data_IF_243286155035
#
_entry.id   IF_243286155035
#
_cell.length_a   1.000
_cell.length_b   1.000
_cell.length_c   1.000
_cell.angle_alpha   90.00
_cell.angle_beta   90.00
_cell.angle_gamma   90.00
#
_symmetry.space_group_name_H-M   'P 1'
#
loop_
_entity.id
_entity.type
_entity.pdbx_description
1 polymer ?
#
# COMPACT_ATOMS: atom_id res chain seq x y z
N UNK A 1 -17.53 -3.75 2.45
CA UNK A 1 -18.17 -2.14 2.72
C UNK A 1 -18.45 -2.06 1.32
N UNK A 2 -19.53 -1.33 1.39
CA UNK A 2 -19.42 -0.61 -0.53
C UNK A 2 -18.54 -0.08 -0.54
N UNK A 3 -18.16 0.47 -2.06
CA UNK A 3 -17.47 1.24 -2.57
C UNK A 3 -17.91 2.82 -2.57
N UNK A 4 -17.32 3.73 -2.60
CA UNK A 4 -18.04 5.10 -2.82
C UNK A 4 -17.27 5.50 -3.67
N UNK A 5 -18.01 6.80 -4.25
CA UNK A 5 -16.96 7.23 -5.34
C UNK A 5 -15.51 7.80 -4.82
N UNK A 6 -15.24 8.00 -4.13
CA UNK A 6 -13.69 8.78 -3.71
C UNK A 6 -12.76 6.97 -4.08
N UNK A 7 -13.52 5.93 -3.55
CA UNK A 7 -12.80 4.69 -3.09
C UNK A 7 -12.26 4.70 -4.66
N UNK A 8 -13.08 4.36 -5.64
CA UNK A 8 -13.00 4.39 -7.06
C UNK A 8 -11.93 5.03 -7.90
N UNK A 9 -11.82 6.49 -7.35
CA UNK A 9 -10.74 7.40 -7.83
C UNK A 9 -9.61 7.17 -7.13
N UNK A 10 -9.59 6.60 -6.37
CA UNK A 10 -8.21 6.28 -5.58
C UNK A 10 -7.38 4.95 -6.10
N UNK A 11 -8.27 4.25 -6.32
CA UNK A 11 -7.99 2.57 -6.92
C UNK A 11 -7.52 2.81 -8.35
N UNK A 12 -7.61 3.91 -9.16
CA UNK A 12 -7.42 4.32 -10.73
C UNK A 12 -6.03 4.99 -10.25
N UNK A 13 -6.00 5.88 -9.48
CA UNK A 13 -4.93 6.73 -8.98
C UNK A 13 -3.78 5.77 -8.73
N UNK A 14 -3.76 4.57 -8.40
CA UNK A 14 -2.96 3.86 -7.86
C UNK A 14 -2.63 2.99 -8.11
N UNK A 15 -3.74 2.52 -9.17
CA UNK A 15 -3.42 1.64 -10.61
C UNK A 15 -2.28 2.22 -11.75
N UNK A 16 -2.13 3.38 -11.44
CA UNK A 16 -1.35 4.30 -12.68
C UNK A 16 0.00 4.06 -11.57
N UNK A 17 -0.14 4.55 -10.23
CA UNK A 17 1.13 4.69 -9.50
C UNK A 17 2.10 4.04 -9.59
N UNK A 18 3.61 4.45 -10.18
CA UNK A 18 4.71 3.87 -10.29
C UNK A 18 5.60 4.15 -9.16
N UNK A 19 5.60 3.63 -7.74
CA UNK A 19 6.78 4.29 -7.01
C UNK A 19 8.41 4.16 -7.76
N UNK A 20 8.72 5.29 -7.95
CA UNK A 20 10.10 5.85 -8.13
C UNK A 20 11.28 5.67 -7.18
N UNK A 21 11.11 5.08 -6.49
CA UNK A 21 12.07 4.41 -5.17
C UNK A 21 12.99 5.38 -4.51
N UNK A 22 12.18 6.77 -4.39
CA UNK A 22 12.93 7.77 -3.56
C UNK A 22 13.26 7.79 -2.11
N UNK A 23 12.32 6.53 -1.47
CA UNK A 23 12.58 5.92 -0.61
C UNK A 23 12.15 6.77 0.58
N UNK A 24 11.56 7.89 0.64
CA UNK A 24 10.64 8.57 1.86
C UNK A 24 9.84 8.13 2.62
N UNK A 25 9.16 7.33 2.08
CA UNK A 25 8.27 6.37 2.90
C UNK A 25 8.68 4.84 3.48
N UNK A 26 9.74 4.89 3.34
CA UNK A 26 10.85 3.51 3.83
C UNK A 26 11.26 4.43 4.99
N UNK A 27 11.54 5.44 5.08
CA UNK A 27 12.55 6.19 6.30
C UNK A 27 11.66 6.53 7.06
N UNK A 28 10.38 7.13 7.18
CA UNK A 28 9.33 7.38 8.10
C UNK A 28 8.13 6.71 8.13
N UNK A 29 7.54 6.13 7.30
CA UNK A 29 6.14 5.20 7.79
C UNK A 29 6.99 4.24 9.28
N UNK A 30 5.92 4.28 9.88
CA UNK A 30 6.10 3.42 11.65
C UNK A 30 4.87 3.62 12.26
N UNK A 31 4.10 2.77 12.55
CA UNK A 31 4.55 1.23 11.98
C UNK A 31 4.29 0.96 10.58
N UNK A 32 4.66 0.18 10.26
CA UNK A 32 4.60 -1.00 8.69
C UNK A 32 3.67 -2.13 9.38
N UNK A 33 2.47 -1.70 8.79
CA UNK A 33 1.32 -2.96 9.19
C UNK A 33 1.65 -4.22 8.45
N UNK A 34 1.77 -5.07 9.20
CA UNK A 34 2.07 -6.62 8.83
C UNK A 34 0.79 -7.67 8.83
N UNK A 35 0.44 -8.11 7.87
CA UNK A 35 -0.64 -8.70 7.53
C UNK A 35 -0.58 -10.37 8.39
N UNK A 36 -1.44 -11.37 8.66
CA UNK A 36 -1.22 -12.34 8.15
C UNK A 36 -0.92 -13.43 6.87
N UNK A 37 -1.45 -12.36 5.57
CA UNK A 37 -0.73 -13.25 4.47
C UNK A 37 0.43 -12.56 3.89
N UNK A 38 0.70 -11.42 4.04
CA UNK A 38 2.34 -10.40 4.85
C UNK A 38 2.88 -11.97 5.02
N UNK A 39 2.95 -12.43 5.82
CA UNK A 39 3.95 -13.01 7.23
C UNK A 39 3.70 -14.41 5.92
N UNK A 40 2.95 -14.74 5.61
CA UNK A 40 3.21 -15.97 4.38
C UNK A 40 3.43 -15.69 3.34
N UNK A 41 3.66 -14.58 2.47
CA UNK A 41 4.61 -14.05 1.67
C UNK A 41 5.90 -13.73 1.51
N UNK A 42 6.03 -13.18 2.80
CA UNK A 42 7.78 -12.97 3.15
C UNK A 42 8.04 -14.10 3.18
N UNK A 43 7.50 -15.36 3.93
CA UNK A 43 7.98 -16.41 4.67
C UNK A 43 8.67 -17.05 3.09
N UNK A 44 7.55 -17.32 2.25
CA UNK A 44 7.68 -17.73 0.52
C UNK A 44 8.88 -17.40 0.35
N UNK A 45 8.55 -15.88 -0.07
CA UNK A 45 10.20 -14.93 -0.47
C UNK A 45 11.43 -15.23 0.19
N UNK A 46 11.66 -15.44 1.09
CA UNK A 46 12.30 -15.30 1.78
C UNK A 46 13.28 -17.24 2.13
N UNK A 47 12.15 -17.67 1.72
CA UNK A 47 12.12 -19.84 1.96
C UNK A 47 12.40 -20.12 3.39
N UNK A 48 11.89 -19.51 3.99
CA UNK A 48 12.05 -19.97 5.80
C UNK A 48 10.28 -19.99 6.22
N UNK A 49 10.25 -20.51 7.44
CA UNK A 49 9.06 -20.86 7.86
C UNK A 49 8.28 -19.57 8.28
N UNK A 50 6.83 -19.50 8.53
CA UNK A 50 6.02 -18.27 9.35
C UNK A 50 6.63 -17.75 10.41
N UNK A 51 7.47 -19.03 11.24
CA UNK A 51 7.82 -18.78 12.90
C UNK A 51 8.61 -17.97 12.97
N UNK A 52 9.64 -18.25 11.74
CA UNK A 52 10.86 -17.70 11.75
C UNK A 52 10.62 -16.13 11.16
N UNK A 53 9.53 -15.78 10.31
CA UNK A 53 8.96 -14.66 9.63
C UNK A 53 8.62 -13.59 11.01
N UNK A 54 8.14 -14.31 12.11
CA UNK A 54 7.30 -13.79 13.32
C UNK A 54 8.30 -13.29 14.42
N UNK A 55 9.57 -13.97 14.72
CA UNK A 55 10.64 -13.90 15.55
C UNK A 55 11.26 -13.35 14.82
N UNK A 56 11.87 -13.20 13.89
CA UNK A 56 13.15 -12.46 13.31
C UNK A 56 12.73 -11.02 12.71
N UNK A 57 11.98 -11.10 12.11
CA UNK A 57 11.51 -9.91 11.52
C UNK A 57 9.67 -8.84 12.03
N UNK A 58 9.17 -9.33 12.70
CA UNK A 58 7.59 -8.55 13.61
C UNK A 58 7.92 -8.71 14.58
N UNK A 59 7.26 -7.53 15.35
CA UNK A 59 6.98 -6.94 16.59
C UNK A 59 5.90 -7.51 17.19
N UNK A 60 5.12 -7.79 17.91
CA UNK A 60 3.07 -7.27 18.30
C UNK A 60 3.16 -6.20 17.67
N UNK A 61 2.09 -5.46 17.00
CA UNK A 61 1.57 -4.04 16.70
C UNK A 61 1.17 -3.23 17.83
N UNK A 62 1.88 -1.48 17.87
CA UNK A 62 2.07 -0.81 19.63
C UNK A 62 0.83 -0.72 19.71
N UNK A 63 -0.29 -0.54 18.68
CA UNK A 63 -2.12 -0.42 19.38
C UNK A 63 -3.15 -0.99 18.26
N UNK A 64 -2.48 -2.00 17.82
CA UNK A 64 -3.97 -3.39 17.20
C UNK A 64 -2.97 -4.85 17.96
N UNK A 65 -4.12 -5.38 18.32
CA UNK A 65 -3.35 -6.49 19.02
C UNK A 65 -3.66 -7.63 18.22
N UNK A 66 -4.45 -7.49 17.04
CA UNK A 66 -4.22 -8.76 16.28
C UNK A 66 -3.26 -8.77 14.98
N UNK A 67 -2.62 -7.12 14.83
CA UNK A 67 -1.99 -7.01 13.92
C UNK A 67 -0.24 -7.44 14.58
N UNK A 68 0.81 -7.06 13.81
CA UNK A 68 1.97 -7.17 13.77
C UNK A 68 2.65 -6.09 12.84
N UNK A 69 4.06 -5.53 13.40
CA UNK A 69 4.62 -4.84 12.36
C UNK A 69 6.10 -5.84 12.13
N UNK A 70 6.72 -4.69 11.47
CA UNK A 70 7.91 -5.10 11.29
C UNK A 70 8.72 -4.34 12.30
N UNK A 71 9.85 -5.00 12.92
CA UNK A 71 10.64 -4.99 13.94
C UNK A 71 11.58 -3.49 13.60
N UNK A 72 11.88 -3.02 12.02
CA UNK A 72 12.29 -1.88 11.90
C UNK A 72 11.74 -1.23 10.98
N UNK A 73 10.81 -0.75 11.27
CA UNK A 73 9.37 0.31 10.52
C UNK A 73 10.44 1.62 9.50
N UNK A 74 11.03 2.33 10.74
CA UNK A 74 11.86 4.08 10.20
C UNK A 74 12.93 4.07 10.94
N UNK A 75 14.20 4.15 10.22
CA UNK A 75 14.09 3.38 9.11
C UNK A 75 13.71 2.11 8.68
N UNK A 76 13.11 1.67 7.36
CA UNK A 76 12.90 0.37 7.21
C UNK A 76 14.06 -0.57 6.98
N UNK A 77 14.29 -1.61 7.56
CA UNK A 77 15.13 -2.14 7.36
C UNK A 77 15.55 -3.18 5.49
N UNK A 78 14.68 -2.83 4.65
CA UNK A 78 14.51 -3.82 3.34
C UNK A 78 14.77 -2.17 2.76
N UNK A 79 14.85 -0.85 3.38
CA UNK A 79 15.31 -0.16 2.41
C UNK A 79 17.02 -0.07 2.04
N UNK A 80 17.10 -0.41 0.24
CA UNK A 80 18.57 -0.23 0.18
C UNK A 80 18.79 1.64 -0.59
N UNK A 81 19.52 1.87 0.67
CA UNK A 81 20.36 3.46 0.23
C UNK A 81 21.25 4.06 -1.19
N UNK A 82 22.19 2.71 -1.54
CA UNK A 82 22.64 2.65 -1.66
C UNK A 82 21.91 2.77 -3.41
N UNK A 83 20.91 1.39 -3.39
CA UNK A 83 20.47 0.98 -5.03
C UNK A 83 19.38 1.59 -5.07
N UNK A 84 18.93 1.99 -4.14
CA UNK A 84 17.50 3.12 -3.72
C UNK A 84 16.44 2.60 -3.91
N UNK A 85 15.67 1.97 -3.31
CA UNK A 85 14.37 1.62 -3.47
C UNK A 85 14.34 -0.21 -2.16
N UNK A 86 13.38 -0.51 -2.15
CA UNK A 86 12.82 -2.06 -1.11
C UNK A 86 13.56 -2.95 -2.08
N UNK A 87 14.56 -3.58 -1.23
CA UNK A 87 15.01 -4.79 -1.43
C UNK A 87 14.13 -5.97 -1.42
N UNK A 88 12.93 -5.98 -0.82
CA UNK A 88 11.75 -7.21 -1.20
C UNK A 88 10.54 -6.58 -1.60
N UNK A 89 10.97 -5.43 -2.97
CA UNK A 89 9.55 -4.78 -3.60
C UNK A 89 8.66 -6.07 -3.72
N UNK A 90 9.04 -7.05 -4.55
CA UNK A 90 7.92 -8.04 -5.00
C UNK A 90 6.92 -8.86 -4.08
N UNK A 91 7.90 -8.85 -2.33
CA UNK A 91 7.43 -9.43 -1.24
C UNK A 91 7.14 -8.17 -0.35
N UNK A 92 6.45 -6.95 -0.86
CA UNK A 92 6.37 -5.74 -0.28
C UNK A 92 4.90 -6.45 0.77
N UNK A 93 4.66 -5.79 1.77
CA UNK A 93 3.56 -5.69 2.94
C UNK A 93 2.27 -5.00 1.87
N UNK A 94 1.10 -5.48 2.42
CA UNK A 94 -0.33 -4.50 1.40
C UNK A 94 0.13 -2.96 1.56
N UNK A 95 0.57 -2.62 2.80
CA UNK A 95 0.21 -1.47 3.07
C UNK A 95 1.24 -0.51 2.11
N UNK A 96 2.65 -1.18 1.88
CA UNK A 96 3.30 -0.79 1.29
C UNK A 96 3.20 -0.73 -0.34
N UNK A 97 2.51 -1.75 -0.62
CA UNK A 97 1.58 -1.76 -1.93
C UNK A 97 0.46 -0.86 -2.00
N UNK A 98 -0.16 -1.00 -1.50
CA UNK A 98 -1.25 0.38 -1.71
C UNK A 98 -1.06 1.69 -0.96
N UNK A 99 0.28 2.16 -0.73
CA UNK A 99 0.29 3.53 -0.47
C UNK A 99 1.05 4.23 -2.05
N UNK A 100 0.78 5.68 -2.00
CA UNK A 100 0.36 6.38 -1.30
C UNK A 100 -1.18 6.15 -0.85
N UNK A 101 -2.45 6.02 -2.16
CA UNK A 101 -3.48 6.40 -2.29
C UNK A 101 -4.18 5.64 -1.38
N UNK A 102 -3.90 4.30 -0.80
CA UNK A 102 -4.47 3.30 -0.77
C UNK A 102 -4.11 3.34 0.63
N UNK A 103 -5.16 3.26 1.74
CA UNK A 103 -5.10 2.69 3.10
C UNK A 103 -6.14 1.44 3.94
N UNK A 104 -5.51 0.56 4.25
CA UNK A 104 -6.75 -0.38 4.52
C UNK A 104 -7.97 -0.07 5.50
N UNK A 105 -7.32 1.15 6.18
CA UNK A 105 -8.58 1.71 7.17
C UNK A 105 -8.99 3.02 6.82
N UNK A 106 -9.04 3.24 5.28
CA UNK A 106 -8.72 4.45 4.72
C UNK A 106 -10.14 4.55 3.65
N UNK A 107 -10.74 3.60 3.22
CA UNK A 107 -11.47 2.96 2.14
C UNK A 107 -12.70 3.38 2.85
N UNK A 108 -13.28 4.23 1.84
CA UNK A 108 -14.37 5.19 2.24
C UNK A 108 -14.89 6.63 2.77
N UNK A 109 -13.46 6.81 3.12
CA UNK A 109 -13.44 8.27 3.84
C UNK A 109 -12.74 9.35 3.46
N UNK A 110 -13.63 10.17 2.77
CA UNK A 110 -13.02 11.31 2.59
C UNK A 110 -12.18 11.68 1.62
N UNK A 111 -11.54 13.14 1.29
CA UNK A 111 -11.13 13.58 -0.18
C UNK A 111 -9.58 12.83 0.22
N UNK A 112 -9.17 12.65 -1.33
CA UNK A 112 -8.23 12.22 -1.49
C UNK A 112 -6.78 13.67 -0.95
N UNK A 113 -6.15 13.07 -0.38
CA UNK A 113 -4.83 13.27 0.22
C UNK A 113 -3.65 13.33 -0.28
N UNK A 114 -3.08 14.35 -0.52
CA UNK A 114 -1.97 14.09 -2.24
C UNK A 114 -0.03 13.80 -1.07
N UNK A 115 0.16 13.10 -1.69
CA UNK A 115 1.31 12.43 -0.38
C UNK A 115 2.12 13.66 -0.93
N UNK A 116 2.31 14.92 -0.37
CA UNK A 116 3.42 15.96 -1.02
C UNK A 116 4.59 15.12 -1.06
N UNK A 117 5.60 14.63 -0.22
CA UNK A 117 6.34 13.60 -0.38
C UNK A 117 6.80 13.20 -1.15
N UNK A 118 5.73 12.90 -1.84
CA UNK A 118 6.16 11.27 -3.18
C UNK A 118 6.13 12.72 -4.72
N UNK A 119 7.54 12.02 -5.31
CA UNK A 119 7.27 12.66 -6.93
C UNK A 119 6.80 12.42 -7.24
N UNK A 120 5.49 11.74 -7.36
CA UNK A 120 4.73 10.97 -8.60
C UNK A 120 3.82 11.72 -8.52
N UNK A 121 3.12 12.64 -7.21
CA UNK A 121 2.13 12.61 -6.42
C UNK A 121 1.83 13.79 -7.53
N UNK A 122 1.92 14.79 -8.57
CA UNK A 122 1.74 16.01 -9.03
C UNK A 122 1.35 15.09 -10.37
N UNK A 123 1.46 14.07 -10.99
CA UNK A 123 0.98 13.68 -11.92
C UNK A 123 -0.26 13.08 -11.64
N UNK A 124 -0.28 12.25 -10.54
CA UNK A 124 -1.59 12.23 -9.91
C UNK A 124 -2.73 13.31 -9.93
N UNK A 125 -2.30 14.27 -9.20
CA UNK A 125 -3.39 15.75 -8.72
C UNK A 125 -3.23 16.23 -10.18
N UNK A 126 -2.69 16.54 -11.16
CA UNK A 126 -3.14 16.62 -12.13
C UNK A 126 -4.09 15.73 -13.26
N UNK A 127 -4.00 14.54 -13.02
CA UNK A 127 -4.76 13.57 -13.64
C UNK A 127 -5.87 13.71 -12.74
N UNK A 128 -6.13 13.80 -11.35
CA UNK A 128 -7.64 14.26 -11.03
C UNK A 128 -7.76 15.51 -11.27
N UNK A 129 -7.47 16.49 -11.35
CA UNK A 129 -7.99 17.75 -11.84
C UNK A 129 -8.60 17.44 -13.13
N UNK A 130 -8.04 16.89 -14.13
CA UNK A 130 -8.15 16.90 -15.39
C UNK A 130 -9.57 16.17 -15.66
N UNK A 131 -9.51 14.67 -14.85
CA UNK A 131 -10.72 13.70 -15.06
C UNK A 131 -11.19 13.21 -14.13
N UNK A 132 -11.64 14.32 -13.07
CA UNK A 132 -12.29 14.42 -11.61
C UNK A 132 -13.93 13.60 -11.95
N UNK A 133 -14.58 13.66 -12.85
CA UNK A 133 -15.68 13.97 -12.85
C UNK A 133 -16.20 12.36 -13.11
N UNK A 134 -15.13 11.92 -13.99
CA UNK A 134 -15.25 10.37 -14.59
C UNK A 134 -14.77 9.53 -13.73
N UNK A 135 -13.47 10.03 -12.93
CA UNK A 135 -12.72 9.23 -12.15
C UNK A 135 -13.84 8.84 -10.72
N UNK A 136 -14.98 10.31 -10.45
CA UNK A 136 -15.43 9.66 -9.34
C UNK A 136 -16.68 8.49 -9.95
N UNK A 137 -17.30 8.78 -10.86
CA UNK A 137 -18.50 7.82 -12.05
C UNK A 137 -18.21 7.17 -12.81
N UNK A 138 -17.05 6.15 -12.58
CA UNK A 138 -17.12 5.28 -13.58
C UNK A 138 -18.21 4.31 -13.89
N UNK A 139 -18.44 3.85 -15.11
CA UNK A 139 -19.61 2.97 -15.59
C UNK A 139 -19.28 1.66 -14.60
N UNK A 140 -20.33 0.94 -15.27
CA UNK A 140 -20.82 -0.38 -14.23
C UNK A 140 -19.35 -1.42 -14.65
N UNK A 141 -18.66 -1.69 -16.03
CA UNK A 141 -18.26 -2.46 -16.35
C UNK A 141 -16.94 -2.11 -15.28
N UNK A 142 -16.41 -0.97 -15.35
CA UNK A 142 -14.95 -0.38 -14.98
C UNK A 142 -14.92 -0.18 -13.76
N UNK A 143 -16.52 -0.06 -12.67
CA UNK A 143 -16.13 -0.45 -11.16
C UNK A 143 -16.08 -1.91 -10.93
N UNK A 144 -17.08 -2.76 -11.76
CA UNK A 144 -16.54 -4.52 -11.40
C UNK A 144 -15.16 -4.69 -11.69
N UNK A 145 -14.56 -4.18 -12.75
CA UNK A 145 -13.17 -4.39 -12.93
C UNK A 145 -11.75 -3.38 -11.88
N UNK A 146 -12.46 -2.27 -11.54
CA UNK A 146 -11.84 -2.09 -10.06
C UNK A 146 -12.17 -2.55 -8.64
N UNK A 147 -13.05 -2.74 -8.60
CA UNK A 147 -13.59 -3.76 -7.46
C UNK A 147 -12.23 -5.10 -7.63
N UNK A 148 -12.14 -5.67 -8.67
CA UNK A 148 -11.35 -6.97 -8.71
C UNK A 148 -10.15 -6.41 -8.58
N UNK A 149 -9.51 -5.64 -9.13
CA UNK A 149 -8.15 -5.08 -8.86
C UNK A 149 -7.86 -4.74 -7.02
N UNK A 150 -8.59 -3.72 -6.48
CA UNK A 150 -9.01 -3.56 -5.27
C UNK A 150 -8.88 -4.88 -4.27
N UNK A 151 -9.20 -6.11 -4.49
CA UNK A 151 -9.21 -7.40 -3.94
C UNK A 151 -7.97 -7.80 -4.29
N UNK A 152 -6.96 -7.79 -5.29
CA UNK A 152 -6.01 -7.89 -5.55
C UNK A 152 -4.90 -7.44 -5.43
N UNK A 153 -5.07 -5.81 -4.96
CA UNK A 153 -4.37 -5.32 -4.34
C UNK A 153 -4.02 -5.59 -2.38
N UNK A 154 -5.19 -5.89 -1.61
CA UNK A 154 -5.97 -5.83 -0.67
C UNK A 154 -5.51 -7.63 -0.55
N UNK A 155 -5.36 -8.48 -1.33
CA UNK A 155 -5.17 -9.78 -0.81
C UNK A 155 -6.48 -10.28 -0.17
N UNK A 156 -7.97 -9.48 -0.14
CA UNK A 156 -8.72 -10.02 0.33
C UNK A 156 -9.40 -11.44 -0.28
N UNK A 157 -9.17 -11.93 -1.04
CA UNK A 157 -9.09 -13.34 -1.50
C UNK A 157 -8.86 -14.63 -0.87
#
# INVERSE_FOLDING_TARGET
MPLDPYDYLRIQIQMDFQCQRCGHCCQVADPIDIYPKDVRRLASSFKISVEEVIEEYTIPHPSEPDLRAFKESAPCRFYDKVQKGCKIYQARPMVCRCSPFLSPGQIGLQGIEIYEDCPVSEGSHKRIERDLDWLLNPDARTRKKLEKELSKMMQIE
#
